data_IF_390740925812
#
_entry.id   IF_390740925812
#
_cell.length_a   1.000
_cell.length_b   1.000
_cell.length_c   1.000
_cell.angle_alpha   90.00
_cell.angle_beta   90.00
_cell.angle_gamma   90.00
#
_symmetry.space_group_name_H-M   'P 1'
#
loop_
_entity.id
_entity.type
_entity.pdbx_description
1 polymer ?
#
# COMPACT_ATOMS: atom_id res chain seq x y z
N UNK A 1 -28.32 -5.98 -2.56
CA UNK A 1 -27.53 -6.35 -3.31
C UNK A 1 -26.03 -6.38 -2.58
N UNK A 2 -25.80 -7.53 -2.34
CA UNK A 2 -24.07 -7.67 -1.85
C UNK A 2 -23.11 -6.70 -2.85
N UNK A 3 -22.26 -6.06 -2.13
CA UNK A 3 -20.98 -5.66 -2.74
C UNK A 3 -20.09 -6.44 -3.40
N UNK A 4 -18.98 -6.46 -3.96
CA UNK A 4 -17.60 -7.18 -4.80
C UNK A 4 -17.24 -7.74 -3.32
N UNK A 5 -16.95 -7.22 -2.79
CA UNK A 5 -16.21 -7.49 -1.12
C UNK A 5 -16.90 -8.69 -0.37
N UNK A 6 -17.99 -7.98 0.06
CA UNK A 6 -18.79 -9.15 0.65
C UNK A 6 -19.18 -10.59 -0.17
N UNK A 7 -19.21 -10.47 -1.30
CA UNK A 7 -19.05 -11.73 -1.97
C UNK A 7 -18.09 -12.74 -2.01
N UNK A 8 -16.75 -11.84 -2.42
CA UNK A 8 -15.49 -12.32 -1.73
C UNK A 8 -15.08 -12.68 -0.49
N UNK A 9 -14.85 -12.30 0.19
CA UNK A 9 -15.61 -12.52 1.71
C UNK A 9 -16.03 -13.90 1.58
N UNK A 10 -17.69 -14.08 1.23
CA UNK A 10 -18.35 -14.71 1.47
C UNK A 10 -17.59 -16.18 1.00
N UNK A 11 -17.27 -16.27 -0.48
CA UNK A 11 -16.62 -17.07 -0.98
C UNK A 11 -15.23 -17.45 -0.19
N UNK A 12 -14.72 -16.98 0.60
CA UNK A 12 -13.67 -17.12 0.74
C UNK A 12 -13.96 -17.86 2.08
N UNK A 13 -14.79 -17.12 2.95
CA UNK A 13 -15.14 -18.35 4.14
C UNK A 13 -15.54 -20.01 3.97
N UNK A 14 -16.60 -19.93 2.40
CA UNK A 14 -16.60 -20.85 2.56
C UNK A 14 -15.91 -22.03 1.89
N UNK A 15 -14.95 -21.06 1.61
CA UNK A 15 -13.18 -21.90 0.75
C UNK A 15 -12.25 -23.06 1.93
N UNK A 16 -12.52 -21.70 2.76
CA UNK A 16 -11.84 -21.58 4.42
C UNK A 16 -12.53 -22.99 5.48
N UNK A 17 -13.55 -23.24 5.01
CA UNK A 17 -14.67 -24.15 5.70
C UNK A 17 -14.53 -25.24 4.92
N UNK A 18 -14.61 -25.45 3.76
CA UNK A 18 -14.26 -26.76 3.00
C UNK A 18 -12.47 -27.17 3.18
N UNK A 19 -11.82 -26.38 3.50
CA UNK A 19 -10.49 -26.58 3.16
C UNK A 19 -10.17 -27.25 4.21
N UNK A 20 -11.35 -26.74 6.03
CA UNK A 20 -10.89 -27.12 7.29
C UNK A 20 -10.02 -26.49 7.61
N UNK A 21 -9.17 -25.52 7.72
CA UNK A 21 -8.32 -24.78 8.16
C UNK A 21 -8.80 -24.33 9.49
N UNK A 22 -7.65 -24.40 10.71
CA UNK A 22 -7.49 -23.94 12.06
C UNK A 22 -7.68 -22.60 11.66
N UNK A 23 -7.12 -21.46 11.34
CA UNK A 23 -6.85 -19.88 11.49
C UNK A 23 -6.85 -19.43 10.22
N UNK A 24 -7.92 -18.43 10.19
CA UNK A 24 -7.68 -17.32 8.85
C UNK A 24 -6.63 -15.95 9.51
N UNK A 25 -6.20 -15.19 8.70
CA UNK A 25 -5.92 -13.58 8.44
C UNK A 25 -7.00 -13.15 7.70
N UNK A 26 -7.62 -12.12 7.90
CA UNK A 26 -8.65 -11.48 6.91
C UNK A 26 -8.62 -9.91 7.22
N UNK A 27 -8.03 -9.89 6.23
CA UNK A 27 -8.39 -7.85 5.89
C UNK A 27 -9.32 -7.40 5.47
N UNK A 28 -9.91 -6.27 6.22
CA UNK A 28 -11.35 -5.77 6.25
C UNK A 28 -11.39 -5.17 4.98
N UNK A 29 -12.71 -5.37 4.45
CA UNK A 29 -12.64 -4.62 3.29
C UNK A 29 -12.55 -2.44 3.23
N UNK A 30 -13.36 -2.67 4.38
CA UNK A 30 -13.33 -0.66 4.52
C UNK A 30 -13.72 -0.49 5.97
N UNK A 31 -13.38 -0.17 6.59
CA UNK A 31 -13.35 0.74 8.16
C UNK A 31 -12.94 -0.32 9.17
N UNK A 32 -14.00 -0.55 9.88
CA UNK A 32 -14.42 -1.49 10.46
C UNK A 32 -15.37 -1.66 11.50
N UNK A 33 -16.46 -0.89 11.76
CA UNK A 33 -17.77 -1.26 12.00
C UNK A 33 -18.43 -1.14 10.87
N UNK A 34 -19.43 -2.63 10.43
CA UNK A 34 -20.47 -2.86 9.74
C UNK A 34 -19.77 -3.19 8.17
N UNK A 35 -18.22 -3.51 8.74
CA UNK A 35 -17.61 -4.57 7.38
C UNK A 35 -18.15 -5.93 7.36
N UNK A 36 -18.27 -6.90 6.65
CA UNK A 36 -18.69 -8.08 6.72
C UNK A 36 -17.48 -8.87 7.27
N UNK A 37 -16.07 -8.65 7.88
CA UNK A 37 -15.47 -9.19 8.65
C UNK A 37 -16.20 -9.20 10.20
N UNK A 38 -17.22 -8.25 10.54
CA UNK A 38 -17.23 -8.54 11.57
C UNK A 38 -18.01 -9.97 12.03
N UNK A 39 -18.86 -10.58 10.96
CA UNK A 39 -19.49 -11.59 11.19
C UNK A 39 -18.71 -12.67 11.76
N UNK A 40 -17.40 -12.54 11.46
CA UNK A 40 -16.39 -13.46 12.08
C UNK A 40 -15.98 -13.17 13.40
N UNK A 41 -16.35 -15.06 14.46
CA UNK A 41 -15.44 -14.96 15.61
C UNK A 41 -13.86 -15.10 15.27
N UNK A 42 -13.65 -13.46 16.14
CA UNK A 42 -12.30 -13.52 15.89
C UNK A 42 -11.32 -13.82 17.00
N UNK A 43 -10.19 -14.07 17.58
CA UNK A 43 -9.33 -14.35 18.02
C UNK A 43 -8.65 -12.97 18.82
N UNK A 44 -8.56 -12.32 17.70
CA UNK A 44 -7.73 -10.72 17.82
C UNK A 44 -8.18 -10.17 16.69
N UNK A 45 -8.30 -8.65 17.17
CA UNK A 45 -8.08 -7.54 16.18
C UNK A 45 -6.79 -7.03 15.94
N UNK A 46 -6.67 -6.64 14.96
CA UNK A 46 -5.33 -5.62 14.55
C UNK A 46 -5.66 -4.55 13.95
N UNK A 47 -4.82 -2.86 14.12
CA UNK A 47 -5.05 -1.46 13.19
C UNK A 47 -3.35 -1.70 13.22
N UNK A 48 -3.58 -1.68 11.47
CA UNK A 48 -1.92 -1.38 11.73
C UNK A 48 -1.77 -0.07 10.87
N UNK A 49 -2.03 0.68 10.56
CA UNK A 49 -1.82 2.28 10.52
C UNK A 49 -3.33 2.84 10.43
N UNK A 50 -3.04 4.10 10.70
CA UNK A 50 -4.03 5.26 10.88
C UNK A 50 -3.59 5.95 9.52
N UNK A 51 -4.17 6.69 8.53
CA UNK A 51 -3.68 7.49 7.85
C UNK A 51 -5.35 7.81 6.95
N UNK A 52 -5.06 8.90 5.94
CA UNK A 52 -6.52 9.96 5.46
C UNK A 52 -6.55 8.99 4.43
N UNK A 53 -7.47 8.14 4.25
CA UNK A 53 -7.89 7.16 3.01
C UNK A 53 -9.42 6.84 3.46
N UNK A 54 -10.00 7.17 2.42
CA UNK A 54 -11.62 6.88 2.33
C UNK A 54 -12.36 7.80 3.04
N UNK A 55 -11.79 8.82 3.04
CA UNK A 55 -11.91 10.20 3.80
C UNK A 55 -13.77 10.33 3.97
N UNK A 56 -14.17 10.39 2.44
CA UNK A 56 -15.77 10.48 1.96
C UNK A 56 -16.63 9.25 2.94
N UNK A 57 -16.03 8.29 3.27
CA UNK A 57 -16.88 7.45 4.07
C UNK A 57 -16.37 7.42 5.47
N UNK A 58 -15.29 7.18 5.87
CA UNK A 58 -14.87 6.92 6.80
C UNK A 58 -14.48 8.52 7.98
N UNK A 59 -14.73 9.32 6.95
CA UNK A 59 -14.41 10.37 8.00
C UNK A 59 -13.47 11.26 7.60
N UNK A 60 -13.00 12.75 7.71
CA UNK A 60 -12.13 14.08 7.02
C UNK A 60 -11.19 14.31 7.95
N UNK A 61 -11.17 13.67 9.27
CA UNK A 61 -9.90 13.63 10.01
C UNK A 61 -9.24 12.27 10.81
N UNK A 62 -8.11 11.99 11.13
CA UNK A 62 -7.42 10.91 11.64
C UNK A 62 -8.06 10.24 12.79
N UNK A 63 -9.01 11.36 13.53
CA UNK A 63 -9.46 10.37 15.02
C UNK A 63 -11.26 9.87 14.54
N UNK A 64 -11.69 10.09 13.38
CA UNK A 64 -12.49 9.64 12.70
C UNK A 64 -12.35 8.46 11.97
N UNK A 65 -11.26 8.62 11.80
CA UNK A 65 -11.00 7.22 10.50
C UNK A 65 -11.00 5.94 11.59
N UNK A 66 -9.76 6.61 12.56
CA UNK A 66 -9.76 5.72 13.82
C UNK A 66 -10.96 5.30 14.66
N UNK A 67 -11.63 5.66 15.21
CA UNK A 67 -12.76 5.81 15.58
C UNK A 67 -13.65 4.44 14.54
N UNK A 68 -13.90 4.91 13.81
CA UNK A 68 -14.23 3.69 12.30
C UNK A 68 -13.56 2.49 12.59
N UNK A 69 -12.37 2.60 12.06
CA UNK A 69 -11.28 1.19 12.27
C UNK A 69 -11.61 0.68 13.66
N UNK A 70 -11.48 1.12 14.96
CA UNK A 70 -11.88 0.66 16.12
C UNK A 70 -12.73 -0.16 15.99
N UNK A 71 -13.75 0.04 15.05
CA UNK A 71 -15.15 -0.71 15.58
C UNK A 71 -15.21 -2.16 14.83
N UNK A 72 -14.10 -2.38 14.47
CA UNK A 72 -13.40 -3.76 14.40
C UNK A 72 -14.04 -4.74 15.63
N UNK A 73 -13.37 -3.89 16.30
CA UNK A 73 -12.79 -4.84 17.88
C UNK A 73 -14.69 -5.54 18.01
N UNK A 74 -14.47 -6.39 19.13
CA UNK A 74 -15.32 -7.09 19.98
C UNK A 74 -15.11 -7.47 21.14
N UNK A 75 -16.04 -7.16 21.91
CA UNK A 75 -16.03 -7.47 23.57
C UNK A 75 -15.64 -8.56 24.23
N UNK A 76 -14.16 -8.12 24.99
CA UNK A 76 -12.89 -9.12 25.41
C UNK A 76 -12.28 -9.83 24.56
N UNK A 77 -12.26 -9.59 23.17
CA UNK A 77 -11.51 -10.08 22.63
C UNK A 77 -9.70 -8.95 22.02
N UNK A 78 -9.21 -9.23 22.12
CA UNK A 78 -7.75 -8.34 22.33
C UNK A 78 -7.64 -7.62 20.94
N UNK A 79 -6.99 -6.36 21.09
CA UNK A 79 -6.99 -5.54 20.02
C UNK A 79 -6.03 -4.88 20.25
N UNK A 80 -4.55 -5.25 19.31
CA UNK A 80 -3.15 -4.95 18.98
C UNK A 80 -3.41 -3.66 18.22
N UNK A 81 -3.10 -2.34 18.37
CA UNK A 81 -2.82 -1.59 17.44
C UNK A 81 -1.27 -1.30 17.91
N UNK A 82 -0.91 -0.88 16.22
CA UNK A 82 0.46 0.21 16.13
C UNK A 82 0.46 1.61 16.49
N UNK A 83 0.77 2.18 17.34
CA UNK A 83 0.58 3.50 17.84
C UNK A 83 0.77 4.08 16.21
N UNK A 84 -0.29 5.08 16.66
CA UNK A 84 -0.35 5.56 15.05
C UNK A 84 0.25 7.20 15.75
N UNK A 85 1.39 7.71 16.22
CA UNK A 85 1.69 8.58 16.34
C UNK A 85 1.19 10.12 16.96
N UNK A 86 -0.09 10.10 17.00
CA UNK A 86 -0.61 11.22 17.64
C UNK A 86 -1.60 10.47 18.82
N UNK A 87 -1.40 11.36 19.89
CA UNK A 87 -2.31 10.48 21.33
C UNK A 87 -3.87 11.13 21.14
N UNK A 88 -4.52 11.93 20.55
CA UNK A 88 -5.86 12.22 20.13
C UNK A 88 -6.12 11.01 19.22
N UNK A 89 -5.40 10.67 18.73
CA UNK A 89 -5.98 9.54 17.41
C UNK A 89 -5.99 8.13 18.45
N UNK A 90 -5.04 8.13 19.05
CA UNK A 90 -5.36 6.32 19.82
C UNK A 90 -5.98 6.87 21.00
N UNK A 91 -6.79 7.89 21.43
CA UNK A 91 -7.44 8.35 22.47
C UNK A 91 -8.83 7.50 22.02
N UNK A 92 -9.47 7.43 19.98
CA UNK A 92 -10.39 7.74 19.45
C UNK A 92 -10.41 5.54 19.82
N UNK A 93 -9.40 5.29 19.29
CA UNK A 93 -9.09 3.87 19.70
C UNK A 93 -9.43 3.28 21.07
N UNK A 94 -8.94 4.00 22.01
CA UNK A 94 -9.13 3.38 23.44
C UNK A 94 -10.58 3.64 23.72
N UNK A 95 -11.38 4.67 23.05
CA UNK A 95 -12.86 4.69 23.68
C UNK A 95 -13.16 3.52 22.91
N UNK A 96 -12.88 2.94 21.74
CA UNK A 96 -13.85 1.76 21.69
C UNK A 96 -13.25 0.40 22.16
N UNK A 97 -11.88 0.19 22.28
CA UNK A 97 -11.46 -1.25 22.77
C UNK A 97 -11.50 -1.25 23.95
N UNK A 98 -11.26 -0.26 25.00
CA UNK A 98 -11.09 -0.04 26.75
C UNK A 98 -10.13 -1.04 26.86
N UNK A 99 -10.00 -1.77 28.18
CA UNK A 99 -9.39 -3.03 28.21
C UNK A 99 -8.53 -3.57 27.50
N UNK A 100 -8.95 -4.04 26.63
CA UNK A 100 -8.97 -5.10 25.53
C UNK A 100 -7.53 -4.19 24.62
N UNK A 101 -6.95 -3.23 24.74
CA UNK A 101 -6.27 -2.68 23.66
C UNK A 101 -5.10 -2.80 24.28
N UNK A 102 -4.35 -3.35 23.56
CA UNK A 102 -2.93 -3.48 23.50
C UNK A 102 -1.73 -2.59 22.37
N UNK A 103 -0.97 -1.86 23.11
CA UNK A 103 -0.50 -0.78 21.60
C UNK A 103 1.12 -1.02 21.40
N UNK A 104 1.56 -1.19 20.60
CA UNK A 104 2.90 -1.49 20.13
C UNK A 104 3.35 0.03 19.73
N UNK A 105 4.31 0.27 20.25
CA UNK A 105 4.88 1.85 19.63
C UNK A 105 5.85 1.76 18.88
N UNK A 106 5.99 0.65 18.19
CA UNK A 106 7.00 0.41 17.27
C UNK A 106 8.29 1.05 18.44
N UNK A 107 9.54 0.26 16.90
CA UNK A 107 11.09 0.35 16.99
C UNK A 107 11.69 2.27 16.43
N UNK A 108 12.39 3.08 16.64
CA UNK A 108 12.51 3.79 15.86
C UNK A 108 13.48 3.07 14.73
N UNK A 109 13.43 3.12 13.74
CA UNK A 109 14.46 2.03 12.38
C UNK A 109 13.90 3.22 11.77
N UNK A 110 14.50 3.52 10.43
CA UNK A 110 14.22 4.24 9.34
C UNK A 110 13.83 3.06 8.42
N UNK A 111 13.75 2.22 8.16
CA UNK A 111 13.16 0.91 7.30
C UNK A 111 11.99 0.62 8.11
N UNK A 112 10.63 1.40 7.46
CA UNK A 112 9.15 0.90 7.60
C UNK A 112 8.56 -0.61 7.48
N UNK A 113 9.90 -1.45 6.41
CA UNK A 113 9.50 -2.94 6.31
C UNK A 113 10.03 -3.39 7.67
N UNK A 114 10.89 -3.04 8.35
CA UNK A 114 11.60 -3.78 9.61
C UNK A 114 10.69 -3.47 10.58
N UNK A 115 9.97 -2.28 10.51
CA UNK A 115 8.81 -1.98 11.89
C UNK A 115 7.77 -2.80 11.66
N UNK A 116 6.99 -3.41 10.47
CA UNK A 116 6.03 -4.08 9.96
C UNK A 116 6.37 -6.04 10.35
N UNK A 117 7.98 -5.85 9.90
CA UNK A 117 7.88 -7.63 10.84
C UNK A 117 8.52 -7.11 12.04
N UNK A 118 8.98 -6.72 12.64
CA UNK A 118 8.75 -6.63 14.21
C UNK A 118 7.61 -6.30 14.72
N UNK A 119 6.74 -5.78 14.06
CA UNK A 119 5.22 -5.77 14.48
C UNK A 119 4.66 -6.54 14.52
N UNK A 120 4.46 -7.52 13.08
CA UNK A 120 4.23 -8.85 13.13
C UNK A 120 4.87 -9.46 14.15
N UNK A 121 6.26 -10.02 14.35
CA UNK A 121 6.87 -10.44 15.26
C UNK A 121 6.56 -10.41 16.84
N UNK A 122 6.05 -9.02 17.56
CA UNK A 122 5.70 -9.04 18.03
C UNK A 122 4.24 -9.70 18.36
N UNK A 123 3.00 -9.41 17.90
CA UNK A 123 1.84 -10.36 17.41
C UNK A 123 2.23 -12.15 17.86
N UNK A 124 2.86 -12.23 16.82
CA UNK A 124 2.81 -14.02 16.71
C UNK A 124 3.70 -14.72 18.36
N UNK A 125 4.42 -14.01 18.73
CA UNK A 125 5.22 -14.13 20.34
C UNK A 125 3.67 -13.66 21.00
N UNK A 126 3.01 -12.61 21.27
CA UNK A 126 2.39 -12.51 22.31
C UNK A 126 1.02 -13.38 22.21
N UNK A 127 0.76 -14.04 20.99
CA UNK A 127 -0.49 -14.96 20.61
C UNK A 127 0.46 -16.39 20.92
N UNK A 128 1.74 -17.02 20.56
CA UNK A 128 1.77 -18.05 20.63
C UNK A 128 2.35 -18.91 19.24
N UNK A 129 2.42 -17.80 18.49
CA UNK A 129 2.17 -18.56 16.96
C UNK A 129 3.48 -18.34 16.37
N UNK A 130 3.68 -19.44 15.51
CA UNK A 130 5.36 -19.37 14.78
C UNK A 130 5.25 -18.37 13.57
N UNK A 131 6.28 -17.58 13.65
CA UNK A 131 7.01 -17.02 12.63
C UNK A 131 7.59 -17.32 11.34
N UNK A 132 7.24 -17.28 10.25
CA UNK A 132 7.51 -17.79 9.37
C UNK A 132 9.23 -17.42 9.09
N UNK A 133 9.68 -18.40 8.60
CA UNK A 133 11.36 -19.01 8.90
C UNK A 133 12.00 -17.96 7.27
N UNK A 134 10.48 -17.87 6.19
CA UNK A 134 10.94 -16.79 5.06
C UNK A 134 9.99 -15.64 4.94
N UNK A 135 11.37 -14.80 3.51
CA UNK A 135 10.35 -13.47 3.61
C UNK A 135 9.05 -13.55 2.87
N UNK A 136 8.26 -13.30 3.26
CA UNK A 136 6.92 -13.54 1.64
C UNK A 136 7.37 -12.08 1.37
N UNK A 137 7.26 -12.65 -0.19
CA UNK A 137 7.25 -11.82 -1.32
C UNK A 137 5.75 -11.72 -1.59
N UNK A 138 4.95 -10.41 -1.54
CA UNK A 138 3.92 -9.98 -1.37
C UNK A 138 3.94 -8.62 -2.98
N UNK A 139 3.41 -9.40 -4.25
CA UNK A 139 3.25 -8.26 -5.51
C UNK A 139 3.11 -7.06 -4.89
N UNK A 140 3.98 -5.82 -5.10
CA UNK A 140 3.89 -4.76 -5.18
C UNK A 140 3.79 -4.48 -3.65
N UNK A 141 4.03 -5.13 -3.08
CA UNK A 141 3.48 -4.57 -1.12
C UNK A 141 5.29 -5.43 -0.33
N UNK A 142 5.99 -5.38 -0.79
CA UNK A 142 7.38 -6.10 -0.71
C UNK A 142 8.38 -5.62 -1.38
N UNK A 143 9.86 -5.00 -0.48
CA UNK A 143 10.92 -4.92 -0.93
C UNK A 143 11.73 -5.05 -1.87
N UNK A 144 11.58 -6.87 -2.03
CA UNK A 144 12.22 -8.00 -3.06
C UNK A 144 11.56 -8.14 -3.92
N UNK A 145 10.27 -7.25 -4.32
CA UNK A 145 9.43 -7.74 -5.50
C UNK A 145 9.26 -6.51 -6.59
N UNK A 146 9.81 -6.72 -7.42
CA UNK A 146 9.45 -7.83 -8.50
C UNK A 146 10.76 -8.57 -8.76
N UNK A 147 10.39 -10.00 -9.21
CA UNK A 147 11.64 -10.81 -9.63
C UNK A 147 12.58 -9.93 -10.66
N UNK A 148 13.78 -10.33 -10.15
CA UNK A 148 14.61 -9.48 -10.77
C UNK A 148 14.87 -10.21 -11.94
N UNK A 149 14.64 -11.02 -12.61
CA UNK A 149 14.38 -11.33 -14.40
C UNK A 149 13.09 -10.78 -15.15
N UNK A 150 11.67 -10.27 -14.27
CA UNK A 150 10.81 -10.18 -14.83
C UNK A 150 10.97 -8.57 -15.92
N UNK A 151 12.03 -7.82 -15.18
CA UNK A 151 12.03 -6.76 -15.72
C UNK A 151 13.79 -6.12 -16.52
N UNK A 152 13.96 -5.39 -17.42
CA UNK A 152 15.04 -5.39 -17.97
C UNK A 152 15.81 -4.29 -17.33
N UNK A 153 15.76 -3.98 -16.14
CA UNK A 153 16.11 -3.36 -15.31
C UNK A 153 15.90 -3.28 -14.10
N UNK A 154 17.11 -2.78 -13.00
CA UNK A 154 16.67 -2.53 -11.15
C UNK A 154 15.46 -2.08 -11.20
N UNK A 155 14.25 -2.78 -11.13
CA UNK A 155 12.89 -1.63 -10.96
C UNK A 155 12.55 -2.58 -9.41
N UNK A 156 11.59 -1.31 -8.58
CA UNK A 156 11.09 -1.38 -7.17
C UNK A 156 9.73 -0.97 -7.63
N UNK A 157 8.82 -1.74 -7.54
CA UNK A 157 7.06 -1.70 -7.45
C UNK A 157 6.52 -1.41 -6.58
N UNK A 158 6.00 -0.40 -5.92
CA UNK A 158 5.32 -0.17 -4.57
C UNK A 158 3.50 0.01 -5.39
N UNK A 159 2.71 -0.85 -4.54
CA UNK A 159 1.45 -0.13 -4.66
C UNK A 159 0.88 0.63 -4.03
N UNK A 160 1.78 1.25 -3.17
CA UNK A 160 1.46 2.68 -2.07
C UNK A 160 0.44 3.71 -3.13
N UNK A 161 -0.63 4.45 -3.03
CA UNK A 161 -1.36 4.80 -3.59
C UNK A 161 -2.30 6.14 -2.75
N UNK A 162 -2.16 6.15 -1.34
CA UNK A 162 -2.51 7.32 -0.24
C UNK A 162 -1.13 8.09 -0.13
N UNK A 163 -1.31 9.16 0.54
CA UNK A 163 -0.48 10.14 1.42
C UNK A 163 0.70 9.46 2.04
N UNK A 164 -0.07 8.61 2.79
CA UNK A 164 1.36 8.15 4.12
C UNK A 164 2.04 7.06 2.94
N UNK A 165 1.45 6.33 2.49
CA UNK A 165 1.97 5.06 1.56
C UNK A 165 3.07 5.62 0.86
N UNK A 166 2.67 6.75 0.05
CA UNK A 166 3.74 7.34 -0.84
C UNK A 166 4.75 8.22 -0.22
N UNK A 167 4.33 8.65 0.48
CA UNK A 167 5.42 9.48 1.59
C UNK A 167 6.56 8.45 1.78
N UNK A 168 5.80 7.32 2.66
CA UNK A 168 6.86 6.18 3.27
C UNK A 168 7.55 5.37 2.29
N UNK A 169 6.90 5.13 1.10
CA UNK A 169 8.28 4.20 -0.56
C UNK A 169 9.20 5.54 -0.81
N UNK A 170 8.63 7.32 -0.37
CA UNK A 170 9.60 7.84 -1.17
C UNK A 170 10.78 7.79 -0.43
N UNK A 171 10.48 8.23 0.66
CA UNK A 171 11.47 8.50 1.99
C UNK A 171 12.28 7.08 2.09
N UNK A 172 12.12 5.80 1.40
CA UNK A 172 12.70 4.66 1.76
C UNK A 172 13.61 4.37 0.71
N UNK A 173 14.02 5.69 -0.51
CA UNK A 173 14.50 5.25 -1.59
C UNK A 173 15.91 6.53 -1.71
N UNK A 174 16.99 5.39 -1.31
CA UNK A 174 18.52 6.05 -0.74
C UNK A 174 19.06 6.01 -2.20
N UNK A 175 18.80 5.10 -3.01
CA UNK A 175 19.78 5.08 -4.39
C UNK A 175 19.42 5.91 -5.57
N UNK A 176 19.94 6.07 -6.65
CA UNK A 176 19.68 7.46 -7.37
C UNK A 176 18.85 6.20 -8.57
N UNK A 177 17.52 7.37 -8.86
CA UNK A 177 16.78 5.97 -9.23
C UNK A 177 15.51 7.04 -10.52
N UNK A 178 14.55 6.42 -11.35
CA UNK A 178 13.90 7.07 -11.91
C UNK A 178 12.36 6.68 -11.26
N UNK A 179 11.54 7.79 -11.00
CA UNK A 179 10.58 7.97 -10.79
C UNK A 179 9.48 7.38 -11.81
N UNK A 180 8.67 6.70 -11.80
CA UNK A 180 7.76 6.28 -12.77
C UNK A 180 6.51 6.20 -11.95
N UNK A 181 5.49 7.55 -12.23
CA UNK A 181 4.34 7.63 -11.51
C UNK A 181 2.87 7.90 -11.79
N UNK A 182 1.84 7.31 -11.54
CA UNK A 182 0.71 7.18 -12.10
C UNK A 182 -0.44 7.29 -11.05
N UNK A 183 -1.58 7.89 -10.55
CA UNK A 183 -2.54 7.78 -9.92
C UNK A 183 -3.55 7.72 -10.61
N UNK A 184 -4.96 7.17 -9.71
CA UNK A 184 -6.19 7.30 -9.74
C UNK A 184 -7.20 8.68 -9.54
N UNK A 185 -8.06 8.43 -9.72
CA UNK A 185 -8.60 9.91 -9.54
C UNK A 185 -9.37 9.66 -7.67
N UNK A 186 -9.73 10.40 -7.33
CA UNK A 186 -9.94 10.09 -5.73
C UNK A 186 -10.08 11.44 -5.19
N UNK A 187 -11.34 11.43 -4.17
CA UNK A 187 -11.60 12.51 -3.48
C UNK A 187 -10.37 12.96 -2.66
N UNK A 188 -10.62 14.15 -2.56
CA UNK A 188 -9.27 15.54 -1.79
C UNK A 188 -7.77 14.58 -2.49
N UNK A 189 -7.49 14.58 -3.91
CA UNK A 189 -6.81 13.98 -4.51
C UNK A 189 -5.20 15.38 -4.32
N UNK A 190 -5.70 16.68 -4.40
CA UNK A 190 -4.70 17.34 -4.70
C UNK A 190 -4.05 17.19 -2.87
N UNK A 191 -4.95 17.17 -2.12
CA UNK A 191 -4.18 17.27 -0.25
C UNK A 191 -3.72 15.94 -0.11
N UNK A 192 -4.23 15.04 -0.72
CA UNK A 192 -3.04 13.48 -0.77
C UNK A 192 -1.62 13.83 -1.26
N UNK A 193 -2.06 14.64 -2.10
CA UNK A 193 -0.31 14.82 -2.73
C UNK A 193 0.57 15.90 -2.49
N UNK A 194 -0.54 17.03 -1.91
CA UNK A 194 0.89 17.80 -1.21
C UNK A 194 1.83 17.33 -0.66
N UNK A 195 1.76 16.61 0.74
CA UNK A 195 3.02 15.93 1.63
C UNK A 195 3.98 15.36 0.67
N UNK A 196 3.11 14.85 -0.33
CA UNK A 196 4.14 13.88 -1.53
C UNK A 196 5.17 14.80 -1.92
N UNK A 197 4.56 15.90 -2.77
CA UNK A 197 5.33 17.31 -3.54
C UNK A 197 6.16 17.71 -2.53
N UNK A 198 6.08 17.89 -1.68
CA UNK A 198 7.13 18.61 -0.58
C UNK A 198 8.23 18.03 -0.38
N UNK A 199 7.81 16.21 -0.39
CA UNK A 199 9.06 15.22 -0.11
C UNK A 199 10.11 15.25 -1.45
N UNK A 200 8.89 15.17 -2.44
CA UNK A 200 9.85 15.05 -3.81
C UNK A 200 11.36 16.29 -4.33
N UNK A 201 10.20 17.41 -3.78
CA UNK A 201 11.55 18.74 -4.05
C UNK A 201 12.72 18.13 -3.47
N UNK A 202 12.61 18.06 -1.96
CA UNK A 202 14.07 17.91 -1.49
C UNK A 202 15.16 16.98 -1.24
N UNK A 203 14.94 15.54 -2.59
CA UNK A 203 15.25 14.22 -2.90
C UNK A 203 15.80 14.83 -4.12
N UNK A 204 17.54 14.64 -3.81
CA UNK A 204 18.35 14.72 -5.05
C UNK A 204 18.29 13.23 -5.69
N UNK A 205 17.90 12.22 -5.42
CA UNK A 205 17.76 10.83 -5.80
C UNK A 205 17.12 10.38 -7.14
N UNK A 206 15.86 11.23 -6.99
CA UNK A 206 15.51 11.14 -8.62
C UNK A 206 15.95 12.19 -9.41
N UNK A 207 16.51 11.17 -10.27
CA UNK A 207 17.44 11.65 -11.47
C UNK A 207 16.33 11.78 -12.76
N UNK A 208 15.39 11.63 -12.91
CA UNK A 208 14.11 11.91 -13.94
C UNK A 208 13.07 11.53 -13.09
N UNK A 209 11.67 11.70 -14.09
CA UNK A 209 10.77 11.54 -13.22
C UNK A 209 9.03 11.65 -14.45
N UNK A 210 8.53 10.44 -14.58
CA UNK A 210 8.03 10.09 -15.55
C UNK A 210 6.73 10.23 -15.04
N UNK A 211 5.47 10.73 -15.59
CA UNK A 211 4.10 10.84 -15.00
C UNK A 211 3.28 10.12 -16.20
N UNK A 212 2.35 8.98 -15.73
CA UNK A 212 2.11 7.78 -16.99
C UNK A 212 0.57 7.93 -16.28
N UNK A 213 -0.29 7.19 -16.72
CA UNK A 213 -1.90 7.25 -16.89
C UNK A 213 -1.70 5.07 -16.36
N UNK A 214 -2.60 4.98 -14.99
CA UNK A 214 -2.98 3.94 -15.29
C UNK A 214 -4.03 3.41 -16.03
N UNK A 215 -4.44 2.47 -17.21
CA UNK A 215 -4.76 1.94 -17.45
C UNK A 215 -6.21 1.49 -17.60
N UNK A 216 -6.40 0.56 -16.44
CA UNK A 216 -7.24 -0.02 -15.71
C UNK A 216 -8.16 0.41 -14.43
N UNK A 217 -8.87 0.20 -13.93
CA UNK A 217 -9.49 0.76 -12.46
C UNK A 217 -10.64 0.85 -12.02
N UNK A 218 -11.18 1.54 -10.92
CA UNK A 218 -12.49 1.52 -10.61
C UNK A 218 -12.70 3.35 -11.24
N UNK A 219 -11.96 3.88 -10.60
CA UNK A 219 -11.48 5.18 -11.31
C UNK A 219 -10.71 5.82 -11.69
N UNK A 220 -11.31 6.67 -13.29
CA UNK A 220 -10.33 7.28 -13.91
C UNK A 220 -8.86 7.26 -13.50
N UNK A 221 -8.05 7.30 -14.26
CA UNK A 221 -6.71 7.82 -14.48
C UNK A 221 -6.80 9.30 -13.92
N UNK A 222 -5.67 10.10 -13.01
CA UNK A 222 -5.63 11.62 -13.05
C UNK A 222 -4.96 11.62 -14.30
N UNK A 223 -5.49 13.25 -15.03
CA UNK A 223 -4.41 13.25 -16.71
C UNK A 223 -3.14 13.33 -16.31
N UNK A 224 -2.54 13.30 -16.88
CA UNK A 224 -0.54 12.64 -16.66
C UNK A 224 -0.11 14.42 -16.35
N UNK A 225 -0.89 15.09 -17.69
CA UNK A 225 -0.44 16.58 -17.46
C UNK A 225 -0.61 16.96 -15.78
N UNK A 226 -2.52 17.17 -15.78
CA UNK A 226 -2.82 18.39 -14.47
C UNK A 226 -1.59 17.19 -12.95
N UNK A 227 -1.51 15.73 -13.33
CA UNK A 227 -0.87 14.75 -12.15
C UNK A 227 0.74 15.80 -12.22
N UNK A 228 1.22 16.24 -13.42
CA UNK A 228 2.23 16.56 -13.69
C UNK A 228 3.05 18.41 -12.82
N UNK A 229 1.34 18.86 -13.23
CA UNK A 229 1.04 20.25 -12.71
C UNK A 229 1.22 20.14 -11.15
N UNK A 230 0.43 19.14 -10.40
CA UNK A 230 0.31 19.05 -9.02
C UNK A 230 1.68 18.58 -8.15
N UNK A 231 2.10 18.16 -9.02
CA UNK A 231 3.33 17.76 -8.17
C UNK A 231 4.64 18.00 -8.69
N UNK A 232 4.58 18.89 -9.48
CA UNK A 232 5.82 19.61 -10.04
C UNK A 232 6.16 21.01 -10.27
N UNK A 233 5.06 21.51 -10.05
CA UNK A 233 4.51 22.75 -10.35
C UNK A 233 5.82 24.28 -10.00
N UNK A 234 6.91 23.61 -9.40
CA UNK A 234 8.13 24.36 -9.10
C UNK A 234 9.56 23.54 -8.94
N UNK A 235 9.46 22.47 -10.08
CA UNK A 235 11.02 22.14 -10.06
C UNK A 235 11.30 22.33 -11.67
N UNK A 236 12.86 22.65 -11.17
CA UNK A 236 13.17 23.21 -12.56
C UNK A 236 13.65 22.54 -13.64
N UNK A 237 13.11 21.05 -13.11
CA UNK A 237 13.28 20.07 -14.54
C UNK A 237 11.78 19.62 -14.69
N UNK A 238 11.08 19.70 -16.12
CA UNK A 238 9.76 19.64 -16.37
C UNK A 238 9.88 17.30 -16.06
N UNK A 239 9.26 17.15 -15.71
CA UNK A 239 8.63 15.43 -16.03
C UNK A 239 8.39 15.26 -16.97
N UNK A 240 8.79 13.93 -17.76
CA UNK A 240 8.58 13.65 -18.91
C UNK A 240 7.19 13.06 -19.04
N UNK A 241 6.15 13.44 -19.60
CA UNK A 241 4.91 13.08 -19.58
C UNK A 241 4.40 11.55 -21.06
N UNK A 242 4.38 10.43 -20.43
CA UNK A 242 4.16 9.82 -21.63
C UNK A 242 2.62 9.02 -20.69
N UNK A 243 1.59 8.84 -21.32
CA UNK A 243 0.09 8.71 -20.74
C UNK A 243 -0.07 6.98 -21.11
N UNK A 244 0.84 6.78 -21.95
CA UNK A 244 0.91 4.81 -22.27
C UNK A 244 1.63 4.42 -20.92
N UNK A 245 0.98 3.47 -20.06
CA UNK A 245 2.01 2.92 -18.86
C UNK A 245 3.30 1.93 -19.41
N UNK A 246 3.14 1.08 -20.20
CA UNK A 246 3.97 0.19 -21.07
C UNK A 246 5.05 1.21 -21.90
N UNK A 247 4.66 2.01 -22.48
CA UNK A 247 5.88 2.77 -23.57
C UNK A 247 6.31 3.76 -22.12
N UNK A 248 5.79 4.25 -21.32
CA UNK A 248 6.24 5.10 -19.61
C UNK A 248 7.44 4.53 -19.14
N UNK A 249 7.70 2.54 -19.14
CA UNK A 249 8.05 1.67 -18.39
C UNK A 249 9.57 1.84 -19.75
N UNK A 250 8.85 1.51 -21.02
CA UNK A 250 9.93 0.67 -22.02
C UNK A 250 10.88 2.50 -21.64
N UNK A 251 10.57 3.86 -21.99
CA UNK A 251 11.30 4.88 -21.72
C UNK A 251 12.15 5.06 -20.64
N UNK A 252 11.70 4.93 -19.29
CA UNK A 252 12.10 4.54 -18.20
C UNK A 252 13.48 3.53 -17.96
N UNK A 253 13.23 2.06 -19.09
CA UNK A 253 14.34 1.19 -18.68
C UNK A 253 15.53 1.51 -19.76
N UNK A 254 15.38 2.34 -20.57
CA UNK A 254 15.92 2.80 -21.48
C UNK A 254 16.99 4.26 -20.81
N UNK A 255 16.64 5.20 -20.09
CA UNK A 255 17.19 6.33 -19.63
C UNK A 255 17.94 5.27 -17.92
N UNK A 256 17.28 4.45 -17.40
CA UNK A 256 17.68 3.61 -16.43
C UNK A 256 18.90 2.92 -16.69
N UNK A 257 19.45 2.56 -17.92
CA UNK A 257 20.71 2.13 -18.61
C UNK A 257 21.41 2.90 -18.74
N UNK A 258 20.81 4.03 -19.36
CA UNK A 258 21.54 5.57 -19.85
C UNK A 258 22.17 6.03 -18.81
N UNK A 259 21.49 6.16 -17.31
CA UNK A 259 22.03 6.96 -15.86
C UNK A 259 22.40 6.07 -15.17
N UNK A 260 23.04 5.13 -15.40
CA UNK A 260 23.24 3.25 -14.67
C UNK A 260 22.32 3.73 -13.38
N UNK A 261 21.48 4.10 -13.16
CA UNK A 261 20.46 4.08 -11.99
C UNK A 261 19.13 2.88 -11.96
N UNK A 262 18.52 2.79 -10.74
CA UNK A 262 17.46 2.27 -11.28
C UNK A 262 15.89 2.53 -11.27
N UNK A 263 14.79 2.12 -11.13
CA UNK A 263 13.48 2.42 -11.62
C UNK A 263 12.68 2.58 -10.22
N UNK A 264 11.73 3.18 -10.13
CA UNK A 264 10.90 3.32 -8.97
C UNK A 264 9.38 3.19 -9.15
N UNK A 265 8.63 2.68 -8.85
CA UNK A 265 7.37 2.63 -9.87
C UNK A 265 6.24 2.86 -8.54
N UNK A 266 5.56 3.67 -8.51
CA UNK A 266 4.13 4.02 -7.60
C UNK A 266 3.29 4.89 -7.75
N UNK A 267 2.10 5.06 -6.85
CA UNK A 267 0.73 5.47 -7.27
C UNK A 267 -0.33 5.17 -7.19
N UNK A 268 -0.07 4.08 -7.64
CA UNK A 268 -1.17 3.66 -7.91
C UNK A 268 -1.07 1.87 -8.31
N UNK A 269 -2.39 0.87 -7.31
CA UNK A 269 -2.07 -0.81 -8.03
C UNK A 269 -2.46 -1.26 -9.25
N UNK A 270 -3.14 -0.12 -9.97
CA UNK A 270 -3.59 -0.49 -11.16
C UNK A 270 -2.59 -0.04 -12.13
N UNK A 271 -1.53 0.58 -11.86
CA UNK A 271 -0.25 0.68 -12.75
C UNK A 271 0.69 -0.12 -12.47
N UNK A 272 0.98 -0.72 -11.42
CA UNK A 272 0.95 -1.75 -10.74
C UNK A 272 0.78 -2.71 -11.78
N UNK A 273 -0.58 -3.39 -11.44
CA UNK A 273 -1.29 -4.11 -12.32
C UNK A 273 -0.65 -4.40 -14.00
N UNK A 274 -1.08 -3.21 -14.63
CA UNK A 274 -0.58 -2.82 -16.16
C UNK A 274 1.13 -3.04 -16.63
N UNK A 275 1.52 -2.68 -15.64
CA UNK A 275 3.13 -3.29 -16.09
C UNK A 275 3.78 -4.71 -15.65
N UNK A 276 2.81 -4.91 -14.45
CA UNK A 276 2.79 -6.26 -14.59
C UNK A 276 2.64 -6.95 -15.81
N UNK A 277 1.67 -7.07 -16.14
CA UNK A 277 0.66 -7.88 -16.91
C UNK A 277 1.70 -7.45 -18.35
N UNK A 278 2.34 -6.51 -18.93
CA UNK A 278 2.63 -5.90 -20.00
C UNK A 278 4.06 -6.59 -19.67
N UNK A 279 5.08 -6.87 -18.66
CA UNK A 279 6.26 -7.29 -18.52
C UNK A 279 6.09 -8.76 -18.54
N UNK A 280 5.02 -9.72 -17.90
CA UNK A 280 5.25 -11.31 -18.12
C UNK A 280 4.93 -10.96 -19.59
N UNK A 281 4.21 -10.37 -20.16
CA UNK A 281 3.27 -10.92 -21.79
C UNK A 281 4.80 -10.58 -22.63
N UNK A 282 5.69 -10.15 -22.10
CA UNK A 282 6.99 -9.49 -23.06
C UNK A 282 7.79 -10.98 -22.92
N UNK A 283 7.93 -10.78 -21.54
CA UNK A 283 9.00 -12.78 -20.89
C UNK A 283 8.32 -13.95 -21.74
N UNK A 284 7.21 -14.13 -22.27
CA UNK A 284 6.09 -15.08 -22.62
C UNK A 284 5.97 -16.30 -21.61
N UNK A 285 6.07 -15.43 -20.32
CA UNK A 285 5.43 -16.27 -18.78
C UNK A 285 4.00 -16.13 -18.61
N UNK A 286 3.43 -16.74 -17.51
CA UNK A 286 2.08 -16.88 -16.84
C UNK A 286 2.07 -15.79 -15.93
N UNK A 287 0.91 -14.67 -15.70
CA UNK A 287 1.03 -13.95 -14.80
C UNK A 287 0.44 -14.60 -13.73
N UNK A 288 0.09 -15.76 -13.64
CA UNK A 288 -0.42 -16.17 -12.62
C UNK A 288 0.97 -17.29 -11.56
N UNK A 289 1.84 -17.25 -11.72
CA UNK A 289 3.18 -17.72 -12.26
C UNK A 289 4.00 -16.56 -10.89
N UNK A 290 3.76 -15.32 -11.60
CA UNK A 290 4.56 -14.50 -10.74
C UNK A 290 3.46 -13.79 -9.40
N UNK A 291 2.48 -14.20 -9.83
CA UNK A 291 1.78 -13.49 -8.70
C UNK A 291 1.48 -14.48 -7.74
N UNK A 292 2.29 -15.50 -7.15
CA UNK A 292 2.35 -16.71 -6.30
C UNK A 292 2.96 -16.46 -5.16
N UNK A 293 2.27 -15.82 -3.97
CA UNK A 293 2.91 -15.59 -2.83
C UNK A 293 3.60 -17.06 -2.45
N UNK A 294 5.20 -17.15 -2.14
CA UNK A 294 6.29 -17.82 -1.87
C UNK A 294 6.70 -17.34 -0.54
#
# INVERSE_FOLDING_TARGET
>A
EPTFYECTFAIAMLAFSHAGIDRAIIETGLGGEGDATCLVDADLCIITTIGLDHTEILGDTREQIARAKAGIHREGVPMVVYHPGEESVLEKIVEVAGDDLYVHKGIEIDNHWQNWFIFAGYIATSFGWELPSENINWPGRSPNWPPKDLFKSNIRISAAHNADGLQSELMSIEEPTILLIGVTQKANLEEALVDVTSELWHMPTFRHIIVTEPTTGRNPAVDAEELANLIFSNRLDEPKIERDPTKALEIAEIMSRQAACGISVMGSVYLVGDLLKFAVERSGGDLWEHLRVH
#
